data_IF_451436627005
#
_entry.id   IF_451436627005
#
_cell.length_a   1.000
_cell.length_b   1.000
_cell.length_c   1.000
_cell.angle_alpha   90.00
_cell.angle_beta   90.00
_cell.angle_gamma   90.00
#
_symmetry.space_group_name_H-M   'P 1'
#
loop_
_entity.id
_entity.type
_entity.pdbx_description
1 polymer ?
#
# COMPACT_ATOMS: atom_id res chain seq x y z
N UNK A 1 -1.64 -13.11 -30.08
CA UNK A 1 -0.60 -13.44 -29.03
C UNK A 1 0.70 -13.26 -29.39
N UNK A 2 1.12 -12.42 -28.92
CA UNK A 2 3.16 -12.31 -29.32
C UNK A 2 3.74 -13.63 -28.39
N UNK A 3 4.84 -14.38 -29.22
CA UNK A 3 5.33 -15.30 -27.77
C UNK A 3 5.72 -14.10 -26.84
N UNK A 4 5.58 -13.25 -26.62
CA UNK A 4 6.14 -12.12 -25.17
C UNK A 4 4.94 -12.03 -24.44
N UNK A 5 3.64 -12.14 -25.04
CA UNK A 5 2.44 -11.64 -24.36
C UNK A 5 2.24 -13.93 -23.68
N UNK A 6 2.59 -15.02 -24.45
CA UNK A 6 3.13 -15.81 -23.65
C UNK A 6 3.19 -16.07 -22.69
N UNK A 7 4.67 -15.88 -23.07
CA UNK A 7 5.46 -15.90 -21.59
C UNK A 7 5.70 -14.91 -20.26
N UNK A 8 4.32 -13.99 -20.67
CA UNK A 8 3.86 -13.20 -19.19
C UNK A 8 2.91 -13.95 -18.87
N UNK A 9 1.74 -14.11 -19.48
CA UNK A 9 0.82 -14.97 -19.19
C UNK A 9 0.66 -16.37 -18.74
N UNK A 10 2.19 -16.82 -19.09
CA UNK A 10 2.53 -18.33 -18.21
C UNK A 10 3.30 -17.92 -16.58
N UNK A 11 4.26 -17.08 -16.58
CA UNK A 11 4.83 -16.43 -15.48
C UNK A 11 3.60 -16.14 -14.59
N UNK A 12 2.61 -15.07 -14.93
CA UNK A 12 1.48 -14.84 -14.10
C UNK A 12 0.68 -15.70 -13.48
N UNK A 13 0.61 -16.71 -14.51
CA UNK A 13 -0.22 -17.82 -13.87
C UNK A 13 0.26 -19.08 -13.14
N UNK A 14 2.02 -18.95 -13.17
CA UNK A 14 2.36 -20.02 -12.26
C UNK A 14 3.03 -19.01 -11.06
N UNK A 15 3.17 -17.79 -11.01
CA UNK A 15 3.36 -16.99 -10.07
C UNK A 15 1.55 -17.13 -9.01
N UNK A 16 0.50 -17.39 -9.51
CA UNK A 16 -0.38 -17.28 -9.17
C UNK A 16 -0.79 -18.44 -8.33
N UNK A 17 -0.24 -19.87 -8.74
CA UNK A 17 -0.20 -20.78 -8.18
C UNK A 17 0.48 -20.45 -6.94
N UNK A 18 1.62 -20.25 -7.27
CA UNK A 18 2.59 -20.00 -6.36
C UNK A 18 2.84 -19.26 -4.76
N UNK A 19 2.08 -17.72 -5.27
CA UNK A 19 1.62 -17.07 -4.05
C UNK A 19 0.15 -17.56 -3.55
N UNK A 20 -1.04 -18.14 -4.05
CA UNK A 20 -1.89 -18.61 -3.58
C UNK A 20 -1.41 -19.92 -2.21
N UNK A 21 -0.38 -20.95 -2.71
CA UNK A 21 0.04 -22.14 -2.09
C UNK A 21 0.39 -21.68 -0.81
N UNK A 22 1.13 -20.46 -0.74
CA UNK A 22 1.93 -19.39 0.25
C UNK A 22 0.58 -18.81 1.11
N UNK A 23 -0.58 -18.87 0.75
CA UNK A 23 -2.03 -18.35 1.34
C UNK A 23 -1.87 -16.62 1.06
N UNK A 24 -1.21 -16.13 -0.29
CA UNK A 24 -1.81 -14.99 -0.70
C UNK A 24 -2.97 -14.81 -1.47
N UNK A 25 -3.66 -13.72 -1.68
CA UNK A 25 -5.08 -13.89 -1.99
C UNK A 25 -4.61 -12.89 -3.44
N UNK A 26 -5.03 -13.18 -5.11
CA UNK A 26 -5.18 -12.00 -5.73
C UNK A 26 -5.91 -10.86 -5.49
N UNK A 27 -5.54 -9.81 -5.60
CA UNK A 27 -6.18 -8.74 -5.28
C UNK A 27 -6.64 -7.55 -6.83
N UNK A 28 -5.79 -7.34 -7.68
CA UNK A 28 -5.62 -6.59 -8.84
C UNK A 28 -4.18 -7.40 -9.62
N UNK A 29 -4.36 -7.17 -10.74
CA UNK A 29 -3.19 -6.87 -11.45
C UNK A 29 -2.03 -7.16 -10.77
N UNK A 30 -1.12 -7.65 -10.93
CA UNK A 30 0.07 -7.97 -10.00
C UNK A 30 0.38 -7.58 -9.03
N UNK A 31 -0.49 -8.02 -8.09
CA UNK A 31 -0.86 -7.33 -6.68
C UNK A 31 -1.51 -8.54 -5.99
N UNK A 32 -0.56 -9.22 -4.96
CA UNK A 32 -1.02 -10.17 -3.63
C UNK A 32 -1.36 -9.66 -2.60
N UNK A 33 -2.43 -10.24 -1.88
CA UNK A 33 -2.57 -9.86 -0.52
C UNK A 33 -2.70 -10.55 0.43
N UNK A 34 -1.83 -10.94 1.30
CA UNK A 34 -2.14 -11.44 2.44
C UNK A 34 -2.69 -11.11 4.04
N UNK A 35 -3.31 -11.88 4.89
CA UNK A 35 -3.77 -11.49 6.32
C UNK A 35 -2.41 -11.44 6.70
N UNK A 36 -2.31 -10.25 8.04
CA UNK A 36 -1.15 -10.27 8.67
C UNK A 36 -1.38 -10.69 10.42
N UNK A 37 -2.53 -10.46 10.65
CA UNK A 37 -3.66 -10.76 11.44
C UNK A 37 -4.71 -11.35 11.77
N UNK A 38 -4.46 -12.45 12.58
CA UNK A 38 -5.81 -13.44 12.75
C UNK A 38 -6.80 -12.40 12.95
N UNK A 39 -7.41 -11.22 12.92
CA UNK A 39 -8.27 -10.85 13.17
C UNK A 39 -8.86 -9.97 11.62
N UNK A 40 -8.19 -9.86 10.65
CA UNK A 40 -8.57 -9.38 9.67
C UNK A 40 -8.40 -8.23 9.12
N UNK A 41 -7.83 -7.45 10.68
CA UNK A 41 -7.73 -5.58 10.00
C UNK A 41 -6.94 -5.44 9.60
N UNK A 42 -4.82 -6.24 9.84
CA UNK A 42 -4.62 -6.04 8.79
C UNK A 42 -3.99 -6.62 7.31
N UNK A 43 -4.00 -6.26 6.71
CA UNK A 43 -3.72 -6.78 4.62
C UNK A 43 -2.27 -6.44 4.64
N UNK A 44 -1.39 -6.88 4.30
CA UNK A 44 -0.46 -7.41 3.27
C UNK A 44 -0.56 -7.14 2.31
N UNK A 45 -0.02 -6.12 1.04
CA UNK A 45 0.02 -6.18 -0.20
C UNK A 45 1.45 -6.64 -0.65
N UNK A 46 1.88 -6.97 -2.18
CA UNK A 46 2.94 -7.47 -2.08
C UNK A 46 2.71 -7.07 -4.17
N UNK A 47 3.39 -5.66 -4.09
CA UNK A 47 2.95 -5.13 -5.73
C UNK A 47 4.41 -5.79 -6.64
N UNK A 48 4.34 -6.75 -7.79
CA UNK A 48 5.27 -7.53 -8.52
C UNK A 48 5.00 -7.16 -10.04
N UNK A 49 4.99 -5.81 -10.39
CA UNK A 49 4.63 -5.27 -11.74
C UNK A 49 5.44 -6.15 -12.64
N UNK A 50 5.09 -6.53 -13.68
CA UNK A 50 5.57 -7.38 -15.04
C UNK A 50 5.59 -6.52 -15.96
N UNK A 51 6.84 -5.92 -17.06
CA UNK A 51 6.84 -5.25 -17.98
C UNK A 51 7.52 -5.79 -19.22
N UNK A 52 7.11 -6.29 -20.22
CA UNK A 52 7.33 -7.03 -21.34
C UNK A 52 8.59 -5.69 -22.25
N UNK A 53 9.73 -5.91 -22.48
CA UNK A 53 10.45 -5.19 -23.13
C UNK A 53 11.59 -6.17 -23.69
N UNK A 54 12.10 -5.70 -25.02
CA UNK A 54 13.35 -5.95 -25.77
C UNK A 54 13.35 -7.81 -26.00
N UNK A 55 12.13 -8.40 -26.37
CA UNK A 55 11.81 -10.08 -26.13
C UNK A 55 12.13 -10.68 -24.89
N UNK A 56 11.28 -10.29 -23.58
CA UNK A 56 12.05 -10.63 -22.57
C UNK A 56 10.78 -9.54 -21.36
N UNK A 57 9.99 -10.42 -20.27
CA UNK A 57 9.60 -10.14 -19.27
C UNK A 57 10.22 -9.47 -17.97
N UNK A 58 10.20 -8.68 -17.68
CA UNK A 58 11.04 -8.13 -16.64
C UNK A 58 10.09 -7.78 -15.80
N UNK A 59 10.39 -8.23 -14.36
CA UNK A 59 9.65 -8.03 -12.94
C UNK A 59 10.85 -6.51 -12.46
N UNK A 60 10.30 -5.64 -12.30
CA UNK A 60 10.87 -4.55 -12.18
C UNK A 60 10.42 -3.81 -10.76
N UNK A 61 10.98 -3.49 -9.59
CA UNK A 61 10.29 -2.43 -8.24
C UNK A 61 9.28 -2.59 -7.89
N UNK A 62 9.50 -4.34 -7.37
CA UNK A 62 8.38 -5.45 -6.51
C UNK A 62 8.71 -4.07 -5.43
N UNK A 63 7.61 -3.96 -4.83
CA UNK A 63 6.71 -2.91 -3.41
C UNK A 63 6.13 -4.07 -2.58
N UNK A 64 6.53 -3.60 -1.12
CA UNK A 64 5.57 -3.60 -0.29
C UNK A 64 4.09 -2.92 0.11
N UNK A 65 3.20 -3.17 0.70
CA UNK A 65 2.23 -2.37 1.47
C UNK A 65 1.53 -2.86 2.74
N UNK A 66 0.83 -1.69 3.25
CA UNK A 66 -0.16 -2.71 4.29
C UNK A 66 -1.35 -1.66 4.04
N UNK A 67 -2.52 -2.06 4.59
CA UNK A 67 -3.60 -1.64 4.77
C UNK A 67 -3.68 -2.15 6.60
N UNK A 68 -4.41 -0.59 6.92
CA UNK A 68 -5.32 -1.11 8.24
C UNK A 68 -6.53 -0.31 7.85
N UNK A 69 -7.75 -1.72 7.69
CA UNK A 69 -8.83 -2.06 7.16
C UNK A 69 -10.00 -1.10 8.10
N UNK A 70 -9.84 -0.88 9.39
CA UNK A 70 -10.68 0.02 9.73
C UNK A 70 -10.20 1.27 9.48
N UNK A 71 -9.18 1.82 9.16
CA UNK A 71 -8.50 2.99 9.22
C UNK A 71 -9.28 3.33 7.75
N UNK A 72 -8.87 2.87 6.66
CA UNK A 72 -9.42 3.00 5.47
C UNK A 72 -10.60 2.67 5.08
N UNK A 73 -11.22 1.90 6.01
CA UNK A 73 -12.99 1.65 5.29
C UNK A 73 -13.62 3.11 6.39
N UNK A 74 -13.18 3.30 7.19
CA UNK A 74 -14.06 4.94 8.20
C UNK A 74 -13.70 6.50 6.87
N UNK A 75 -12.23 6.37 6.90
CA UNK A 75 -11.89 7.15 5.89
C UNK A 75 -12.43 7.58 4.19
N UNK A 76 -12.80 6.71 3.91
CA UNK A 76 -13.61 5.92 2.82
C UNK A 76 -14.86 6.60 2.92
N UNK A 77 -15.61 6.29 4.19
CA UNK A 77 -16.80 6.73 4.61
C UNK A 77 -17.03 8.20 4.98
N UNK A 78 -15.51 8.44 5.54
CA UNK A 78 -16.18 10.48 5.89
C UNK A 78 -15.51 11.20 4.32
N UNK A 79 -15.43 10.60 3.22
CA UNK A 79 -15.12 10.94 1.93
C UNK A 79 -16.20 10.79 1.42
N UNK A 80 -17.00 10.11 1.69
CA UNK A 80 -18.33 9.97 0.56
C UNK A 80 -17.76 8.67 -0.68
N UNK A 81 -16.95 7.69 -0.14
CA UNK A 81 -16.75 6.55 -1.40
C UNK A 81 -17.62 5.53 -0.63
N UNK A 82 -18.25 4.50 -1.75
CA UNK A 82 -18.57 3.45 -1.54
C UNK A 82 -17.49 2.53 -0.85
N UNK A 83 -17.41 1.57 -0.17
CA UNK A 83 -16.99 0.35 -0.16
C UNK A 83 -16.90 -0.53 -0.94
N UNK A 84 -15.63 -0.56 -1.41
CA UNK A 84 -15.25 -1.99 -2.97
C UNK A 84 -15.13 -1.50 -4.12
N UNK A 85 -15.54 -0.45 -4.14
CA UNK A 85 -15.31 0.39 -5.94
C UNK A 85 -13.95 0.85 -6.52
N UNK A 86 -13.02 0.68 -5.52
CA UNK A 86 -11.66 0.62 -6.14
C UNK A 86 -11.07 -0.05 -4.84
N UNK A 87 -9.28 -0.44 -5.37
CA UNK A 87 -8.62 -0.85 -4.60
C UNK A 87 -8.58 -0.41 -3.35
N UNK A 88 -8.16 -1.00 -1.98
CA UNK A 88 -8.17 -0.36 -0.56
C UNK A 88 -6.90 0.47 -0.75
N UNK A 89 -7.12 1.46 -0.75
CA UNK A 89 -5.77 2.39 -0.71
C UNK A 89 -4.79 2.36 0.52
N UNK A 90 -3.38 1.88 0.07
CA UNK A 90 -2.80 1.29 1.27
C UNK A 90 -2.28 2.50 2.70
N UNK A 91 -2.89 2.17 3.73
CA UNK A 91 -2.55 2.78 5.07
C UNK A 91 -0.76 3.23 5.06
N UNK A 92 -0.03 2.86 4.35
CA UNK A 92 1.64 2.53 4.01
C UNK A 92 1.65 1.97 2.60
N UNK A 93 2.05 3.08 1.63
CA UNK A 93 2.41 2.53 0.00
C UNK A 93 3.76 1.96 0.12
N UNK A 94 4.63 0.88 0.00
CA UNK A 94 6.54 1.06 -0.28
C UNK A 94 6.54 1.07 -2.34
N UNK A 95 5.41 1.51 -2.67
CA UNK A 95 5.49 2.03 -4.09
C UNK A 95 6.21 3.29 -4.34
N UNK A 96 6.76 3.33 -3.05
CA UNK A 96 7.94 4.90 -2.98
C UNK A 96 8.85 3.91 -2.49
N UNK A 97 10.27 3.48 -3.25
CA UNK A 97 11.09 3.30 -3.41
C UNK A 97 12.24 3.70 -2.26
N UNK A 98 12.15 4.46 -1.19
CA UNK A 98 12.89 5.07 -0.30
C UNK A 98 12.26 4.67 1.15
N UNK A 99 11.39 3.79 1.35
CA UNK A 99 10.90 3.21 2.85
C UNK A 99 10.85 1.89 2.63
N UNK A 100 11.50 0.87 2.13
CA UNK A 100 12.12 -0.44 2.07
C UNK A 100 13.76 -0.49 2.83
N UNK A 101 13.12 -1.58 3.52
CA UNK A 101 14.98 -1.58 4.48
C UNK A 101 15.94 -1.57 3.08
N UNK A 102 16.98 -0.84 3.32
CA UNK A 102 17.89 -0.48 2.93
C UNK A 102 18.42 -0.55 1.60
N UNK A 103 18.40 0.74 0.50
CA UNK A 103 17.73 0.65 -0.91
C UNK A 103 18.75 0.15 -1.68
N UNK A 104 19.73 -0.45 -1.27
CA UNK A 104 20.94 -1.62 -1.58
C UNK A 104 20.16 -2.54 -1.57
N UNK A 105 19.40 -3.42 -1.35
CA UNK A 105 18.64 -4.53 -1.54
C UNK A 105 17.73 -5.05 -2.11
N UNK A 106 16.48 -4.00 -2.45
CA UNK A 106 15.30 -4.20 -3.24
C UNK A 106 15.18 -3.71 -4.47
N UNK A 107 16.18 -2.62 -4.78
CA UNK A 107 15.62 -1.44 -5.55
C UNK A 107 16.67 -1.56 -6.90
N UNK A 108 17.34 -2.93 -7.11
CA UNK A 108 18.15 -3.62 -8.51
C UNK A 108 17.81 -4.72 -8.49
N UNK A 109 17.00 -5.53 -7.87
CA UNK A 109 16.09 -6.88 -8.30
C UNK A 109 15.14 -7.10 -9.45
N UNK A 110 15.85 -6.96 -10.27
CA UNK A 110 15.03 -7.01 -11.81
C UNK A 110 15.40 -9.02 -12.11
N UNK A 111 14.02 -9.45 -11.91
CA UNK A 111 14.08 -10.52 -12.43
C UNK A 111 13.57 -10.44 -13.61
N UNK A 112 14.28 -10.94 -14.46
CA UNK A 112 13.89 -11.16 -16.30
C UNK A 112 14.01 -12.59 -16.77
N UNK A 113 13.02 -13.06 -17.40
CA UNK A 113 12.40 -13.74 -18.05
C UNK A 113 12.55 -13.95 -19.15
N UNK A 114 13.40 -14.73 -20.24
CA UNK A 114 13.64 -14.72 -21.31
C UNK A 114 12.88 -16.00 -22.21
N UNK A 115 12.57 -17.32 -21.45
CA UNK A 115 12.24 -18.18 -21.75
C UNK A 115 11.29 -19.06 -20.80
N UNK A 116 10.60 -20.27 -21.71
CA UNK A 116 9.35 -20.87 -20.15
C UNK A 116 10.24 -21.51 -19.61
N UNK A 117 11.49 -21.98 -19.39
CA UNK A 117 11.98 -22.67 -18.55
C UNK A 117 12.69 -21.59 -17.39
N UNK A 118 12.69 -20.87 -17.55
CA UNK A 118 13.32 -19.47 -16.54
C UNK A 118 12.05 -19.15 -15.45
N UNK A 119 10.67 -19.29 -15.72
CA UNK A 119 9.63 -19.11 -14.99
C UNK A 119 10.15 -20.01 -13.64
N UNK A 120 10.16 -20.79 -13.05
CA UNK A 120 9.94 -21.57 -12.27
C UNK A 120 10.87 -21.01 -11.25
N UNK A 121 12.27 -20.64 -11.73
CA UNK A 121 13.07 -20.11 -11.16
C UNK A 121 12.70 -18.41 -10.48
N UNK A 122 12.40 -17.58 -11.59
CA UNK A 122 11.63 -16.07 -11.48
C UNK A 122 10.20 -16.36 -10.70
N UNK A 123 9.52 -17.19 -10.19
CA UNK A 123 8.35 -17.60 -8.96
C UNK A 123 9.16 -17.57 -7.83
N UNK A 124 9.80 -18.58 -7.85
CA UNK A 124 10.36 -19.01 -6.19
C UNK A 124 11.60 -17.57 -5.75
N UNK A 125 11.97 -16.83 -6.98
CA UNK A 125 12.70 -15.67 -6.35
C UNK A 125 11.72 -14.59 -5.78
N UNK A 126 10.52 -14.29 -6.62
CA UNK A 126 9.49 -13.51 -6.38
C UNK A 126 8.57 -13.91 -4.76
N UNK A 127 8.81 -15.08 -4.65
CA UNK A 127 8.51 -15.66 -3.87
C UNK A 127 9.29 -15.61 -2.44
N UNK A 128 10.46 -15.18 -2.41
CA UNK A 128 11.51 -15.51 -1.26
C UNK A 128 11.71 -13.83 -0.88
N UNK A 129 11.18 -13.15 -2.37
CA UNK A 129 11.39 -11.77 -1.52
C UNK A 129 10.48 -11.16 -1.10
N UNK A 130 9.13 -12.13 -1.47
CA UNK A 130 7.82 -11.93 -0.63
C UNK A 130 8.50 -11.96 0.62
N UNK A 131 8.98 -13.06 1.27
CA UNK A 131 9.24 -13.86 2.51
C UNK A 131 10.22 -12.76 3.10
N UNK A 132 11.30 -13.10 2.81
CA UNK A 132 12.10 -12.20 3.48
C UNK A 132 11.95 -11.11 3.91
N UNK A 133 11.88 -10.35 2.84
CA UNK A 133 11.87 -8.68 2.69
C UNK A 133 10.40 -8.31 2.97
N UNK A 134 9.64 -7.96 2.19
CA UNK A 134 8.35 -7.52 2.57
C UNK A 134 7.30 -8.56 3.90
N UNK A 135 7.33 -9.09 3.92
CA UNK A 135 6.64 -9.31 5.04
C UNK A 135 7.18 -9.37 6.30
N UNK A 136 8.33 -9.10 6.86
CA UNK A 136 9.02 -8.84 8.10
C UNK A 136 8.82 -6.91 7.59
N UNK A 137 8.92 -6.26 6.59
CA UNK A 137 8.49 -4.84 6.72
C UNK A 137 6.79 -4.95 6.83
N UNK A 138 5.87 -5.61 6.31
CA UNK A 138 4.52 -5.20 6.43
C UNK A 138 4.25 -5.68 7.95
N UNK A 139 4.73 -6.69 8.62
CA UNK A 139 4.74 -7.21 9.79
C UNK A 139 4.93 -6.07 10.84
N UNK A 140 6.10 -5.37 10.62
CA UNK A 140 6.95 -3.92 11.71
C UNK A 140 5.70 -3.13 11.59
N UNK A 141 5.12 -2.40 10.50
CA UNK A 141 3.65 -1.35 10.49
C UNK A 141 2.71 -2.09 10.84
N UNK A 142 2.15 -3.04 11.36
CA UNK A 142 1.37 -3.41 12.23
C UNK A 142 1.22 -3.09 13.90
N UNK A 143 1.96 -2.74 14.28
CA UNK A 143 2.81 -2.06 15.56
C UNK A 143 2.38 -0.80 15.43
N UNK A 144 1.41 -0.10 16.23
CA UNK A 144 0.99 1.28 16.42
C UNK A 144 1.59 2.55 16.32
N UNK A 145 2.58 1.86 17.16
CA UNK A 145 3.75 2.58 17.45
C UNK A 145 4.28 3.25 16.27
N UNK A 146 5.21 2.32 15.54
CA UNK A 146 5.65 2.49 14.24
C UNK A 146 4.97 3.02 13.13
N UNK A 147 3.28 2.31 12.98
CA UNK A 147 2.49 3.26 12.01
C UNK A 147 2.08 4.63 12.80
N UNK A 148 1.66 5.02 13.94
CA UNK A 148 1.96 6.72 14.51
C UNK A 148 3.16 7.52 13.82
N UNK A 149 4.01 6.75 14.16
CA UNK A 149 5.43 7.53 13.67
C UNK A 149 5.62 8.04 11.98
N UNK A 150 5.44 6.31 11.09
CA UNK A 150 5.10 6.80 10.02
C UNK A 150 4.03 8.03 9.47
N UNK A 151 3.06 7.75 9.81
CA UNK A 151 1.98 8.80 9.45
C UNK A 151 1.94 9.97 9.99
N UNK A 152 2.93 10.42 11.16
CA UNK A 152 2.66 11.69 11.80
C UNK A 152 4.99 11.80 11.03
N UNK A 153 5.28 11.59 10.17
CA UNK A 153 6.45 11.32 9.65
C UNK A 153 6.14 12.71 8.38
N UNK A 154 7.52 13.34 8.01
CA UNK A 154 7.54 14.14 6.99
C UNK A 154 7.73 13.18 5.62
N UNK A 155 7.18 12.75 4.82
CA UNK A 155 7.80 12.10 3.59
C UNK A 155 8.50 12.79 2.70
N UNK A 156 8.79 12.55 1.89
CA UNK A 156 9.24 13.13 0.72
C UNK A 156 8.91 13.82 -0.20
N UNK A 157 7.33 13.45 -0.47
CA UNK A 157 6.56 13.92 -1.48
C UNK A 157 5.69 14.90 -0.54
N UNK A 158 5.22 15.91 -0.87
CA UNK A 158 4.19 16.61 0.07
C UNK A 158 2.77 15.87 0.11
N UNK A 159 2.24 15.56 -1.29
CA UNK A 159 1.21 15.01 -0.94
C UNK A 159 0.86 13.78 -0.40
N UNK A 160 1.61 13.44 -0.08
CA UNK A 160 1.36 12.08 1.00
C UNK A 160 1.54 12.14 2.03
N UNK A 161 2.03 13.27 2.34
CA UNK A 161 2.22 13.86 4.03
C UNK A 161 0.57 14.01 4.08
N UNK A 162 -0.65 14.86 3.01
CA UNK A 162 -1.50 15.11 3.38
C UNK A 162 -2.80 13.55 3.26
N UNK A 163 -2.36 12.54 2.75
CA UNK A 163 -2.65 11.22 3.30
C UNK A 163 -2.31 10.73 4.19
N UNK A 164 -1.65 11.15 4.76
CA UNK A 164 -0.81 10.28 6.36
C UNK A 164 -1.42 10.98 7.19
N UNK A 165 -1.75 12.60 7.02
CA UNK A 165 -2.41 13.17 8.40
C UNK A 165 -3.84 12.72 8.64
N UNK A 166 -4.56 12.58 7.44
CA UNK A 166 -6.03 12.03 6.99
C UNK A 166 -6.26 10.90 7.68
N UNK A 167 -5.02 9.91 7.65
CA UNK A 167 -5.25 8.50 7.82
C UNK A 167 -4.72 8.48 9.61
N UNK A 168 -4.10 9.61 10.30
CA UNK A 168 -3.53 9.53 11.39
C UNK A 168 -4.45 9.90 12.53
N UNK A 169 -5.55 11.00 11.69
CA UNK A 169 -7.16 11.43 12.26
C UNK A 169 -7.93 10.27 12.62
N UNK A 170 -8.29 9.48 11.79
CA UNK A 170 -8.91 8.31 11.79
C UNK A 170 -8.39 7.53 12.82
N UNK A 171 -6.85 6.49 12.10
CA UNK A 171 -6.12 6.09 13.31
C UNK A 171 -6.24 6.12 14.35
N UNK A 172 -5.74 7.25 15.08
CA UNK A 172 -5.50 7.78 16.87
C UNK A 172 -7.41 7.59 16.89
N UNK A 173 -8.57 8.42 16.34
CA UNK A 173 -9.44 8.14 16.98
C UNK A 173 -10.19 6.81 17.09
N UNK A 174 -9.65 5.65 16.29
CA UNK A 174 -10.22 4.50 16.74
C UNK A 174 -9.09 3.59 17.53
N UNK A 175 -8.46 4.51 18.15
CA UNK A 175 -7.74 3.69 19.10
C UNK A 175 -8.24 4.48 20.19
N UNK A 176 -9.38 5.58 20.36
CA UNK A 176 -9.28 6.26 21.66
C UNK A 176 -8.33 7.03 21.80
N UNK A 177 -7.60 7.36 21.03
CA UNK A 177 -6.82 8.57 21.70
C UNK A 177 -7.69 9.96 20.98
N UNK A 178 -8.77 10.39 20.88
CA UNK A 178 -9.10 11.57 20.73
C UNK A 178 -7.87 12.63 20.80
N UNK A 179 -7.29 12.72 21.93
CA UNK A 179 -6.45 13.99 21.88
C UNK A 179 -5.42 13.92 20.69
N UNK A 180 -4.71 12.26 20.87
CA UNK A 180 -3.84 12.53 19.43
C UNK A 180 -4.65 12.55 18.44
N UNK A 181 -6.06 12.31 17.84
CA UNK A 181 -6.91 12.59 16.93
C UNK A 181 -7.09 13.88 16.75
N UNK A 182 -7.30 15.04 17.21
CA UNK A 182 -7.38 16.28 16.84
C UNK A 182 -5.79 17.21 16.73
N UNK A 183 -5.05 16.23 17.26
CA UNK A 183 -3.56 17.13 17.18
C UNK A 183 -3.00 16.85 15.50
N UNK A 184 -3.27 15.59 15.37
CA UNK A 184 -3.50 14.99 14.14
C UNK A 184 -4.10 15.99 12.84
N UNK A 185 -5.27 16.61 13.19
CA UNK A 185 -6.17 17.08 12.71
C UNK A 185 -5.63 18.90 12.57
N UNK A 186 -5.19 19.09 13.61
CA UNK A 186 -4.78 20.68 13.97
C UNK A 186 -3.22 20.72 13.00
N UNK A 187 -2.26 19.72 12.86
CA UNK A 187 -1.63 19.47 11.69
C UNK A 187 -1.96 19.49 10.45
N UNK A 188 -2.96 18.83 10.45
CA UNK A 188 -3.43 18.81 8.90
C UNK A 188 -3.54 20.01 8.02
N UNK A 189 -4.73 21.15 9.38
CA UNK A 189 -4.69 22.07 8.30
C UNK A 189 -3.81 23.06 8.57
N UNK A 190 -2.69 22.96 9.07
CA UNK A 190 -1.83 23.62 9.37
C UNK A 190 -0.93 23.67 8.17
N UNK A 191 -0.45 22.18 7.54
CA UNK A 191 0.05 21.94 6.33
C UNK A 191 -0.52 22.29 5.54
N UNK A 192 -2.15 22.49 5.07
CA UNK A 192 -2.97 22.39 3.83
C UNK A 192 -3.33 23.86 3.81
N UNK A 193 -2.79 24.84 3.10
CA UNK A 193 -2.91 26.27 2.53
C UNK A 193 -3.85 26.13 1.48
N UNK A 194 -4.89 26.42 1.55
CA UNK A 194 -5.99 26.04 0.79
C UNK A 194 -5.65 25.72 -0.67
N UNK A 195 -5.93 24.49 -1.20
CA UNK A 195 -5.26 24.62 -2.51
C UNK A 195 -6.68 25.49 -3.72
N UNK A 196 -5.70 25.96 -4.78
CA UNK A 196 -6.68 27.20 -5.80
C UNK A 196 -7.39 25.90 -6.75
N UNK A 197 -7.58 24.71 -6.64
CA UNK A 197 -7.96 23.57 -7.00
C UNK A 197 -9.95 23.74 -6.28
N UNK A 198 -10.40 23.71 -6.92
CA UNK A 198 -11.97 24.08 -6.07
C UNK A 198 -12.43 22.68 -5.73
N UNK A 199 -12.25 21.61 -6.71
CA UNK A 199 -12.32 20.11 -6.16
C UNK A 199 -11.56 19.71 -5.17
N UNK A 200 -10.67 19.82 -4.80
CA UNK A 200 -9.20 19.59 -3.78
C UNK A 200 -9.88 20.68 -2.39
N UNK A 201 -10.04 21.82 -2.45
CA UNK A 201 -10.75 22.50 -1.30
C UNK A 201 -11.98 21.72 -1.40
N UNK A 202 -13.14 21.73 -1.86
CA UNK A 202 -13.71 21.34 -1.43
C UNK A 202 -14.10 19.65 -0.70
N UNK A 203 -12.93 18.64 -1.27
CA UNK A 203 -12.58 17.69 -0.56
C UNK A 203 -11.82 17.65 0.82
N UNK A 204 -11.30 18.66 0.77
CA UNK A 204 -10.55 19.35 2.09
C UNK A 204 -11.57 19.63 3.29
N UNK A 205 -12.45 20.25 3.06
CA UNK A 205 -13.66 21.23 3.28
C UNK A 205 -14.55 19.58 4.74
N UNK A 206 -14.64 18.58 3.32
CA UNK A 206 -15.27 17.86 3.75
C UNK A 206 -14.87 16.79 4.53
N UNK A 207 -13.67 16.49 4.72
CA UNK A 207 -12.81 15.85 5.55
C UNK A 207 -12.96 16.72 6.93
N UNK A 208 -12.39 17.62 6.82
CA UNK A 208 -12.46 18.54 8.00
C UNK A 208 -13.72 18.59 8.94
N UNK A 209 -14.67 18.47 7.92
CA UNK A 209 -15.96 18.47 8.88
C UNK A 209 -16.36 17.53 9.55
N UNK A 210 -16.19 16.47 8.33
CA UNK A 210 -16.33 14.85 9.05
C UNK A 210 -15.98 14.57 10.15
N UNK A 211 -14.42 14.91 10.13
CA UNK A 211 -13.47 14.62 11.30
C UNK A 211 -13.98 15.64 12.85
N UNK A 212 -13.96 16.58 12.66
CA UNK A 212 -14.78 17.15 13.27
C UNK A 212 -15.84 16.55 14.43
N UNK A 213 -16.75 16.61 13.20
CA UNK A 213 -18.20 15.66 13.52
C UNK A 213 -17.79 14.47 14.60
N UNK A 214 -16.98 13.78 13.94
CA UNK A 214 -16.25 12.73 14.55
C UNK A 214 -15.74 12.74 16.23
N UNK A 215 -14.99 13.50 16.25
CA UNK A 215 -14.47 14.10 17.55
C UNK A 215 -15.18 14.78 18.60
N UNK A 216 -16.32 14.97 18.57
CA UNK A 216 -17.61 15.93 19.04
C UNK A 216 -18.25 14.85 19.75
N UNK A 217 -18.25 13.39 19.61
CA UNK A 217 -19.03 12.51 20.19
C UNK A 217 -18.24 11.69 21.44
#
# INVERSE_FOLDING_TARGET
>A
MSEIDDLRAAWSSAEAVAFTGAGYRPDIEDVWTLELTGDGDWIGAVYLPKNTRGGSVNQAYPGPGVVHRPTEELLARLEGYEPGTEPPPKTVGGLLMHLIPPPDTFRYQRITVRTAEDIPAAVDRSLELAREHMLPWQRRYTDPAVLREYLAGKPYLKHLRYGNLRRLVVFEHLRGDDAGARAALDAYRAEYPGSRAPEVQARHEAFVAAAVALLAR
#
